data_IF_656989997436
#
_entry.id   IF_656989997436
#
_cell.length_a   1.000
_cell.length_b   1.000
_cell.length_c   1.000
_cell.angle_alpha   90.00
_cell.angle_beta   90.00
_cell.angle_gamma   90.00
#
_symmetry.space_group_name_H-M   'P 1'
#
loop_
_entity.id
_entity.type
_entity.pdbx_description
1 polymer ?
#
# COMPACT_ATOMS: atom_id res chain seq x y z
N UNK A 1 -24.75 16.94 29.84
CA UNK A 1 -25.49 18.11 28.61
C UNK A 1 -24.95 18.72 28.57
N UNK A 2 -23.85 19.49 28.56
CA UNK A 2 -22.20 19.99 27.55
C UNK A 2 -21.53 18.85 26.54
N UNK A 3 -21.30 17.83 27.66
CA UNK A 3 -20.09 16.44 27.04
C UNK A 3 -20.61 16.06 25.96
N UNK A 4 -22.25 15.57 25.17
CA UNK A 4 -22.64 15.00 24.21
C UNK A 4 -22.65 16.42 23.17
N UNK A 5 -22.61 17.60 23.28
CA UNK A 5 -22.61 18.69 22.31
C UNK A 5 -21.13 18.94 21.68
N UNK A 6 -19.93 18.75 22.79
CA UNK A 6 -18.54 18.29 22.84
C UNK A 6 -18.22 17.46 21.63
N UNK A 7 -18.69 15.82 22.17
CA UNK A 7 -18.58 14.91 21.06
C UNK A 7 -19.39 15.20 19.87
N UNK A 8 -20.09 15.70 19.52
CA UNK A 8 -21.16 16.08 17.94
C UNK A 8 -20.27 17.04 17.39
N UNK A 9 -19.92 17.91 17.91
CA UNK A 9 -18.84 19.03 17.78
C UNK A 9 -17.58 18.26 16.82
N UNK A 10 -16.65 17.46 17.70
CA UNK A 10 -15.34 16.77 17.78
C UNK A 10 -15.78 16.03 16.11
N UNK A 11 -16.77 15.41 16.34
CA UNK A 11 -17.15 14.26 14.97
C UNK A 11 -17.21 15.29 13.35
N UNK A 12 -18.03 16.47 13.61
CA UNK A 12 -17.88 17.39 12.42
C UNK A 12 -16.58 17.60 11.99
N UNK A 13 -15.72 18.78 12.96
CA UNK A 13 -14.22 18.74 12.79
C UNK A 13 -13.33 17.29 12.17
N UNK A 14 -13.80 16.37 12.31
CA UNK A 14 -13.13 14.79 12.29
C UNK A 14 -13.61 14.66 10.48
N UNK A 15 -15.12 14.87 10.02
CA UNK A 15 -15.00 15.17 8.70
C UNK A 15 -14.45 16.37 7.61
N UNK A 16 -14.31 17.29 8.29
CA UNK A 16 -13.59 18.32 7.21
C UNK A 16 -12.21 17.71 7.17
N UNK A 17 -11.69 17.29 7.98
CA UNK A 17 -10.28 16.79 7.24
C UNK A 17 -9.85 15.46 6.77
N UNK A 18 -11.16 14.67 6.18
CA UNK A 18 -11.05 13.83 5.16
C UNK A 18 -10.75 14.82 3.79
N UNK A 19 -10.01 14.59 3.45
CA UNK A 19 -9.15 15.65 2.10
C UNK A 19 -10.07 14.56 1.49
N UNK A 20 -10.60 15.66 0.37
CA UNK A 20 -11.48 15.45 -0.60
C UNK A 20 -10.76 14.62 -1.55
N UNK A 21 -10.73 13.53 -1.43
CA UNK A 21 -10.09 12.45 -2.60
C UNK A 21 -10.73 13.01 -3.87
N UNK A 22 -10.35 14.02 -4.58
CA UNK A 22 -11.02 14.25 -6.22
C UNK A 22 -11.50 12.51 -6.93
N UNK A 23 -12.61 12.16 -7.14
CA UNK A 23 -12.33 11.38 -7.63
C UNK A 23 -11.75 11.43 -9.30
N UNK A 24 -10.74 11.17 -9.63
CA UNK A 24 -9.77 11.38 -10.63
C UNK A 24 -10.39 10.28 -11.48
N UNK A 25 -10.00 10.56 -12.80
CA UNK A 25 -10.50 10.03 -13.86
C UNK A 25 -10.74 8.58 -13.67
N UNK A 26 -12.03 8.03 -14.35
CA UNK A 26 -12.36 6.66 -14.15
C UNK A 26 -11.40 5.83 -15.05
N UNK A 27 -10.87 4.89 -14.49
CA UNK A 27 -10.30 3.92 -15.60
C UNK A 27 -11.36 2.67 -16.07
N UNK A 28 -11.40 2.13 -17.68
CA UNK A 28 -12.33 1.29 -18.66
C UNK A 28 -11.39 0.19 -18.35
N UNK A 29 -11.95 -1.04 -18.31
CA UNK A 29 -11.48 -2.44 -18.43
C UNK A 29 -10.41 -2.52 -19.71
N UNK A 30 -10.57 -1.76 -20.78
CA UNK A 30 -10.25 -1.74 -22.51
C UNK A 30 -8.58 -0.41 -22.21
N UNK A 31 -8.66 0.50 -20.98
CA UNK A 31 -7.38 0.88 -20.96
C UNK A 31 -6.22 0.09 -21.22
N UNK A 32 -5.09 0.76 -22.04
CA UNK A 32 -4.16 -0.40 -21.97
C UNK A 32 -3.25 0.15 -20.41
N UNK A 33 -2.76 -1.07 -20.17
CA UNK A 33 -2.34 -1.38 -18.97
C UNK A 33 -1.00 -0.34 -18.86
N UNK A 34 -0.40 0.48 -20.17
CA UNK A 34 0.57 1.40 -19.55
C UNK A 34 0.35 3.07 -19.43
N UNK A 35 -1.35 2.56 -19.60
CA UNK A 35 -1.88 4.47 -19.67
C UNK A 35 -2.45 4.44 -17.96
N UNK A 36 -2.28 3.24 -17.30
CA UNK A 36 -2.50 2.94 -15.56
C UNK A 36 -1.10 3.81 -15.04
N UNK A 37 -1.69 4.39 -14.21
CA UNK A 37 -0.52 4.89 -13.03
C UNK A 37 0.07 3.88 -12.10
N UNK A 38 1.24 3.98 -12.46
CA UNK A 38 2.02 2.60 -11.72
C UNK A 38 2.65 3.24 -10.51
N UNK A 39 2.21 2.35 -9.35
CA UNK A 39 2.69 2.51 -7.99
C UNK A 39 4.43 2.36 -7.79
N UNK A 40 5.25 2.71 -7.51
CA UNK A 40 6.99 2.43 -7.13
C UNK A 40 6.87 1.53 -6.34
N UNK A 41 7.35 0.05 -7.00
CA UNK A 41 7.66 -0.90 -6.93
C UNK A 41 9.16 -1.11 -6.00
N UNK A 42 8.78 -2.03 -4.12
CA UNK A 42 9.99 -2.45 -3.66
C UNK A 42 11.05 -3.86 -4.63
N UNK A 43 12.44 -2.94 -5.18
CA UNK A 43 13.23 -4.36 -5.57
C UNK A 43 14.00 -4.39 -4.55
N UNK A 44 14.32 -5.52 -4.46
CA UNK A 44 15.62 -6.62 -3.73
C UNK A 44 16.07 -7.38 -4.70
N UNK A 45 17.47 -7.52 -4.16
CA UNK A 45 18.17 -8.44 -4.76
C UNK A 45 17.75 -9.88 -4.47
N UNK A 46 18.01 -10.79 -5.32
CA UNK A 46 18.47 -12.30 -5.41
C UNK A 46 19.36 -12.29 -3.98
N UNK A 47 18.82 -13.06 -2.69
CA UNK A 47 19.76 -13.27 -1.64
C UNK A 47 19.42 -12.42 -0.42
N UNK A 48 18.98 -11.42 -1.11
CA UNK A 48 18.38 -10.57 0.39
C UNK A 48 17.35 -11.68 1.18
N UNK A 49 17.66 -11.65 2.17
CA UNK A 49 16.79 -12.28 3.85
C UNK A 49 15.24 -11.65 3.91
N UNK A 50 14.56 -12.53 4.29
CA UNK A 50 13.20 -12.28 4.59
C UNK A 50 12.81 -11.79 5.56
N UNK A 51 13.59 -11.49 6.71
CA UNK A 51 13.67 -10.16 7.79
C UNK A 51 13.72 -9.16 7.06
N UNK A 52 14.69 -8.97 6.34
CA UNK A 52 14.68 -7.47 5.72
C UNK A 52 13.76 -7.00 4.79
N UNK A 53 13.09 -7.94 3.92
CA UNK A 53 11.88 -7.89 3.30
C UNK A 53 11.05 -7.67 4.49
N UNK A 54 10.47 -8.02 5.57
CA UNK A 54 9.55 -8.00 6.25
C UNK A 54 9.40 -6.51 6.74
N UNK A 55 10.65 -6.19 7.10
CA UNK A 55 11.10 -4.68 7.81
C UNK A 55 10.66 -3.86 6.41
N UNK A 56 11.10 -3.98 5.23
CA UNK A 56 10.26 -3.39 4.21
C UNK A 56 8.95 -3.02 3.82
N UNK A 57 8.35 -4.19 4.41
CA UNK A 57 6.84 -4.22 4.31
C UNK A 57 6.50 -3.19 5.25
N UNK A 58 7.19 -3.20 6.17
CA UNK A 58 6.45 -2.09 7.62
C UNK A 58 7.04 -0.73 7.29
N UNK A 59 8.18 -0.28 6.70
CA UNK A 59 9.08 0.87 6.95
C UNK A 59 8.49 1.42 5.34
N UNK A 60 8.04 0.65 4.29
CA UNK A 60 7.78 1.16 2.76
C UNK A 60 6.03 1.37 2.74
N UNK A 61 5.66 0.47 3.98
CA UNK A 61 4.11 0.28 3.71
C UNK A 61 3.60 -0.25 2.16
N UNK A 62 4.12 -1.33 1.98
CA UNK A 62 4.43 -2.16 0.61
C UNK A 62 3.79 -3.16 1.28
N UNK A 63 2.70 -4.46 0.39
CA UNK A 63 2.39 -5.86 0.75
C UNK A 63 3.26 -6.42 -0.46
N UNK A 64 4.06 -6.05 -0.84
CA UNK A 64 4.88 -6.85 -1.41
C UNK A 64 6.69 -6.30 -2.21
N UNK A 65 7.03 -6.95 -2.28
CA UNK A 65 8.65 -6.59 -3.42
C UNK A 65 8.72 -7.49 -4.05
N UNK A 66 9.34 -6.86 -5.22
CA UNK A 66 10.07 -7.98 -6.68
C UNK A 66 11.16 -7.92 -6.20
N UNK A 67 11.60 -9.83 -6.18
CA UNK A 67 12.94 -10.37 -6.72
C UNK A 67 13.60 -10.01 -7.83
N UNK A 68 14.63 -8.99 -7.87
CA UNK A 68 15.32 -8.90 -9.34
C UNK A 68 16.84 -9.23 -8.86
N UNK A 69 17.33 -10.04 -10.42
CA UNK A 69 18.98 -9.39 -10.36
C UNK A 69 19.09 -9.21 -12.16
N UNK A 70 19.73 -9.57 -12.49
CA UNK A 70 19.98 -8.91 -13.89
C UNK A 70 18.62 -9.04 -14.44
N UNK A 71 17.42 -9.84 -14.32
CA UNK A 71 16.28 -9.75 -14.84
C UNK A 71 15.07 -9.85 -13.53
N UNK A 72 13.75 -9.90 -13.76
CA UNK A 72 13.29 -10.14 -12.45
C UNK A 72 13.02 -11.30 -12.30
N UNK A 73 12.92 -11.80 -11.10
CA UNK A 73 12.95 -12.95 -10.69
C UNK A 73 12.11 -13.95 -10.61
N UNK A 74 10.93 -12.77 -9.57
CA UNK A 74 9.72 -13.24 -9.00
C UNK A 74 9.42 -12.11 -8.23
N UNK A 75 7.75 -12.36 -7.78
CA UNK A 75 7.56 -11.48 -6.22
C UNK A 75 7.42 -12.47 -5.39
N UNK A 76 7.42 -11.53 -4.12
CA UNK A 76 7.52 -12.18 -2.70
C UNK A 76 6.12 -11.35 -1.92
N UNK A 77 5.09 -11.71 -1.52
CA UNK A 77 4.41 -10.86 -0.90
C UNK A 77 4.03 -11.36 0.79
N UNK A 78 3.46 -10.25 1.23
CA UNK A 78 2.92 -10.41 2.87
C UNK A 78 2.23 -11.99 3.29
N UNK A 79 1.11 -11.98 2.36
CA UNK A 79 0.59 -13.51 2.37
C UNK A 79 1.82 -14.79 2.44
N UNK A 80 2.70 -14.38 1.35
CA UNK A 80 3.60 -15.41 1.48
C UNK A 80 4.42 -15.71 2.94
N UNK A 81 4.70 -14.87 3.92
CA UNK A 81 5.22 -14.70 5.25
C UNK A 81 4.21 -15.43 6.38
N UNK A 82 2.72 -15.37 5.87
CA UNK A 82 1.57 -15.53 6.67
C UNK A 82 1.32 -16.61 6.47
N UNK A 83 0.95 -17.02 5.66
CA UNK A 83 0.65 -18.56 5.15
C UNK A 83 1.90 -19.66 5.04
N UNK A 84 3.23 -19.09 4.97
CA UNK A 84 4.15 -20.28 4.97
C UNK A 84 5.03 -20.10 6.18
N UNK A 85 5.60 -19.14 6.82
CA UNK A 85 6.07 -18.90 7.71
C UNK A 85 5.81 -18.49 9.00
N UNK A 86 4.71 -17.48 9.61
CA UNK A 86 3.94 -17.92 10.34
C UNK A 86 3.03 -19.03 10.99
#
# INVERSE_FOLDING_TARGET
MSEFLDDEHQLMDEQEFEESKDITEGISINDPINTLALHKMVLVERGTTIQTVIEKFQAEKVACVLVRDEKLYGIFTERDVIMKLA
#
